data_IF_095844246763
#
_entry.id   IF_095844246763
#
_cell.length_a   1.000
_cell.length_b   1.000
_cell.length_c   1.000
_cell.angle_alpha   90.00
_cell.angle_beta   90.00
_cell.angle_gamma   90.00
#
_symmetry.space_group_name_H-M   'P 1'
#
loop_
_entity.id
_entity.type
_entity.pdbx_description
1 polymer ?
#
# COMPACT_ATOMS: atom_id res chain seq x y z
N UNK A 1 27.27 -10.07 -4.92
CA UNK A 1 25.78 -9.29 -4.04
C UNK A 1 26.58 -7.87 -5.05
N UNK A 2 25.81 -7.13 -5.67
CA UNK A 2 26.21 -6.15 -6.39
C UNK A 2 26.22 -4.85 -5.30
N UNK A 3 26.97 -4.28 -5.37
CA UNK A 3 27.51 -2.82 -4.54
C UNK A 3 25.99 -1.96 -4.85
N UNK A 4 25.97 -1.43 -3.61
CA UNK A 4 24.64 -0.71 -3.22
C UNK A 4 25.40 0.65 -4.04
N UNK A 5 24.15 1.16 -5.08
CA UNK A 5 24.40 2.17 -5.46
C UNK A 5 24.37 3.77 -4.48
N UNK A 6 24.90 4.35 -4.50
CA UNK A 6 25.11 5.64 -3.74
C UNK A 6 24.88 7.43 -4.39
N UNK A 7 25.37 6.86 -5.84
CA UNK A 7 24.91 8.65 -6.68
C UNK A 7 23.44 8.42 -7.01
N UNK A 8 22.79 8.63 -6.41
CA UNK A 8 21.11 8.91 -6.32
C UNK A 8 20.36 10.17 -7.28
N UNK A 9 20.03 10.22 -8.19
CA UNK A 9 19.48 11.97 -8.40
C UNK A 9 18.79 12.31 -7.44
N UNK A 10 18.44 14.00 -7.58
CA UNK A 10 17.44 14.22 -6.88
C UNK A 10 16.40 13.66 -6.30
N UNK A 11 15.18 13.40 -5.72
CA UNK A 11 13.78 12.79 -5.65
C UNK A 11 13.02 13.78 -6.09
N UNK A 12 11.93 13.69 -7.25
CA UNK A 12 11.40 14.58 -7.75
C UNK A 12 9.50 13.99 -7.95
N UNK A 13 9.86 12.71 -7.25
CA UNK A 13 8.08 12.13 -6.77
C UNK A 13 8.38 11.17 -5.94
N UNK A 14 7.16 11.19 -4.73
CA UNK A 14 7.16 10.38 -3.77
C UNK A 14 6.01 9.50 -4.34
N UNK A 15 6.14 8.06 -4.29
CA UNK A 15 4.95 6.78 -4.05
C UNK A 15 4.93 5.96 -2.81
N UNK A 16 3.42 6.35 -2.39
CA UNK A 16 3.09 6.33 -1.31
C UNK A 16 2.91 4.79 -1.03
N UNK A 17 2.52 3.67 -0.98
CA UNK A 17 1.76 2.65 -0.23
C UNK A 17 0.66 3.40 0.86
N UNK A 18 -0.11 2.29 1.20
CA UNK A 18 -1.68 2.93 2.02
C UNK A 18 -1.52 2.21 3.52
N UNK A 19 -1.07 0.65 3.28
CA UNK A 19 -2.18 -0.17 4.22
C UNK A 19 -0.80 -0.48 5.03
N UNK A 20 -0.74 -0.16 6.19
CA UNK A 20 0.07 -0.32 7.56
C UNK A 20 1.24 1.17 7.36
N UNK A 21 1.38 1.46 6.21
CA UNK A 21 2.21 2.99 6.17
C UNK A 21 0.98 4.28 6.37
N UNK A 22 0.39 4.26 5.52
CA UNK A 22 0.01 6.18 5.61
C UNK A 22 -1.13 5.56 7.17
N UNK A 23 -2.09 4.77 6.75
CA UNK A 23 -3.07 4.08 8.14
C UNK A 23 -2.49 2.93 8.68
N UNK A 24 -3.25 2.55 10.40
CA UNK A 24 -2.82 1.65 10.74
C UNK A 24 -3.23 0.67 10.28
N UNK A 25 -3.84 -0.11 9.48
CA UNK A 25 -4.96 -1.24 8.82
C UNK A 25 -3.92 -3.02 9.72
N UNK A 26 -2.91 -2.51 9.26
CA UNK A 26 -1.86 -3.67 9.88
C UNK A 26 -2.66 -4.68 11.75
N UNK A 27 -2.93 -3.51 12.44
CA UNK A 27 -3.73 -3.65 13.69
C UNK A 27 -4.84 -4.10 13.55
N UNK A 28 -5.75 -4.03 12.03
CA UNK A 28 -7.27 -3.75 12.09
C UNK A 28 -7.30 -5.20 11.72
N UNK A 29 -6.57 -5.37 10.28
CA UNK A 29 -6.22 -7.06 10.05
C UNK A 29 -6.30 -8.13 10.89
N UNK A 30 -5.01 -7.49 11.97
CA UNK A 30 -4.99 -8.58 12.93
C UNK A 30 -6.15 -9.20 13.73
N UNK A 31 -6.95 -7.54 14.53
CA UNK A 31 -8.18 -7.56 15.18
C UNK A 31 -9.03 -8.42 14.19
N UNK A 32 -9.70 -7.97 12.78
CA UNK A 32 -10.47 -8.77 12.38
C UNK A 32 -10.32 -10.56 12.48
N UNK A 33 -9.07 -11.10 11.61
CA UNK A 33 -8.78 -11.96 11.96
C UNK A 33 -8.82 -12.88 13.43
N UNK A 34 -8.63 -12.34 14.87
CA UNK A 34 -8.52 -12.52 15.83
C UNK A 34 -10.06 -13.03 16.62
N UNK A 35 -10.95 -11.97 16.15
CA UNK A 35 -12.39 -12.12 16.38
C UNK A 35 -13.12 -13.20 15.48
N UNK A 36 -12.78 -13.47 14.10
CA UNK A 36 -12.86 -14.83 13.25
C UNK A 36 -12.53 -15.97 13.97
N UNK A 37 -11.17 -16.02 14.08
CA UNK A 37 -10.61 -17.25 14.58
C UNK A 37 -11.07 -18.13 15.67
N UNK A 38 -11.67 -16.74 17.04
CA UNK A 38 -12.64 -17.17 18.15
C UNK A 38 -13.73 -17.37 17.83
N UNK A 39 -14.21 -17.79 16.97
CA UNK A 39 -15.49 -18.68 16.19
C UNK A 39 -15.28 -20.03 16.31
N UNK A 40 -14.23 -20.68 16.18
CA UNK A 40 -13.67 -22.12 15.93
C UNK A 40 -12.57 -22.37 17.39
N UNK A 41 -12.91 -21.69 18.26
CA UNK A 41 -12.09 -21.68 19.94
C UNK A 41 -9.92 -21.43 19.41
N UNK A 42 -9.75 -20.75 18.38
CA UNK A 42 -8.48 -20.48 17.67
C UNK A 42 -7.72 -19.25 18.32
N UNK A 43 -6.87 -18.86 17.41
CA UNK A 43 -6.00 -17.84 18.46
C UNK A 43 -5.44 -17.83 19.71
N UNK A 44 -4.78 -16.46 19.71
CA UNK A 44 -5.18 -15.13 19.01
C UNK A 44 -3.97 -15.51 18.20
N UNK A 45 -3.94 -14.77 16.79
CA UNK A 45 -2.07 -14.66 15.96
C UNK A 45 -1.20 -13.81 17.05
N UNK A 46 -0.36 -14.27 16.80
CA UNK A 46 1.21 -14.02 17.02
C UNK A 46 1.73 -13.97 16.59
N UNK A 47 3.04 -12.89 16.15
CA UNK A 47 3.85 -12.52 15.66
C UNK A 47 4.88 -13.00 14.71
N UNK A 48 4.87 -14.26 14.91
CA UNK A 48 5.40 -15.27 14.02
C UNK A 48 4.46 -15.53 12.86
N UNK A 49 3.41 -15.59 12.74
CA UNK A 49 2.02 -15.96 11.82
C UNK A 49 2.22 -14.56 10.91
N UNK A 50 1.46 -13.66 12.51
CA UNK A 50 1.43 -12.09 11.54
C UNK A 50 2.24 -11.87 10.37
N UNK A 51 3.72 -11.71 10.90
CA UNK A 51 4.60 -11.06 9.49
C UNK A 51 4.29 -11.88 8.52
N UNK A 52 4.44 -13.40 8.75
CA UNK A 52 4.70 -13.98 7.26
C UNK A 52 3.09 -14.02 6.43
N UNK A 53 2.28 -13.22 7.06
CA UNK A 53 0.61 -13.18 6.39
C UNK A 53 0.62 -11.52 5.32
N UNK A 54 1.76 -10.84 6.09
CA UNK A 54 1.70 -8.79 5.46
C UNK A 54 2.26 -8.89 4.52
N UNK A 55 1.93 -8.22 3.75
CA UNK A 55 1.90 -7.99 1.76
C UNK A 55 1.45 -8.90 0.78
N UNK A 56 1.44 -9.80 1.29
CA UNK A 56 0.53 -11.30 0.67
C UNK A 56 -0.42 -11.35 0.05
N UNK A 57 -1.18 -11.68 -0.91
CA UNK A 57 -2.16 -11.63 -1.80
C UNK A 57 -3.24 -12.57 -0.58
N UNK A 58 -4.72 -11.78 -0.38
CA UNK A 58 -5.29 -12.18 0.28
C UNK A 58 -6.14 -14.11 0.96
N UNK A 59 -6.09 -14.26 -0.77
CA UNK A 59 -6.52 -15.82 -0.36
C UNK A 59 -5.26 -17.11 0.09
N UNK A 60 -3.71 -16.15 -0.42
CA UNK A 60 -2.63 -17.06 -0.03
C UNK A 60 -2.42 -16.87 1.31
N UNK A 61 -2.76 -15.34 2.41
CA UNK A 61 -2.56 -15.25 4.10
C UNK A 61 -3.73 -15.93 4.65
N UNK A 62 -4.93 -16.37 3.82
CA UNK A 62 -5.85 -16.61 4.49
C UNK A 62 -5.42 -18.23 4.70
N UNK A 63 -4.89 -18.69 3.39
CA UNK A 63 -4.17 -20.77 3.39
C UNK A 63 -3.55 -20.46 4.47
N UNK A 64 -2.42 -19.59 4.30
CA UNK A 64 -1.21 -19.53 5.75
C UNK A 64 -1.55 -20.12 6.75
N UNK A 65 -2.72 -19.01 7.19
CA UNK A 65 -3.45 -18.85 8.65
C UNK A 65 -3.89 -19.96 9.30
N UNK A 66 -4.91 -20.08 8.31
CA UNK A 66 -5.89 -21.71 8.51
C UNK A 66 -4.96 -22.81 8.77
N UNK A 67 -3.91 -22.86 7.98
CA UNK A 67 -2.89 -23.90 8.06
C UNK A 67 -2.51 -24.04 8.98
N UNK A 68 -1.40 -22.92 9.55
CA UNK A 68 -1.15 -22.42 10.80
C UNK A 68 -2.24 -23.00 12.42
N UNK A 69 -3.66 -22.63 12.30
CA UNK A 69 -4.57 -22.86 13.34
C UNK A 69 -4.67 -24.58 12.74
N UNK A 70 -4.84 -25.24 11.92
CA UNK A 70 -5.10 -26.62 11.84
C UNK A 70 -6.79 -26.51 11.63
N UNK A 71 -6.90 -25.30 10.70
CA UNK A 71 -8.40 -25.14 10.34
C UNK A 71 -8.31 -25.05 8.69
N UNK A 72 -8.02 -26.06 8.28
CA UNK A 72 -7.56 -26.17 6.41
C UNK A 72 -9.27 -26.90 5.80
N UNK A 73 -9.49 -27.08 6.86
CA UNK A 73 -10.95 -27.92 6.71
C UNK A 73 -12.59 -26.63 6.13
N UNK A 74 -11.85 -25.38 6.31
CA UNK A 74 -12.33 -24.38 6.02
C UNK A 74 -12.40 -24.07 4.91
N UNK A 75 -13.47 -23.49 4.00
CA UNK A 75 -13.34 -22.89 2.57
C UNK A 75 -12.85 -21.84 2.60
N UNK A 76 -11.46 -21.37 2.06
CA UNK A 76 -11.00 -19.86 1.78
C UNK A 76 -12.07 -19.18 2.12
N UNK A 77 -13.10 -19.09 0.97
CA UNK A 77 -14.24 -18.51 0.69
C UNK A 77 -14.96 -18.27 1.98
N UNK A 78 -15.63 -19.07 2.18
CA UNK A 78 -16.35 -19.03 3.22
C UNK A 78 -15.58 -18.04 4.56
N UNK A 79 -14.06 -18.42 4.79
CA UNK A 79 -13.64 -17.61 5.59
C UNK A 79 -13.46 -15.95 4.89
N UNK A 80 -13.21 -15.87 3.56
CA UNK A 80 -12.88 -14.93 2.88
C UNK A 80 -14.54 -14.06 3.42
N UNK A 81 -15.39 -14.47 3.36
CA UNK A 81 -16.72 -13.44 3.26
C UNK A 81 -16.81 -13.52 5.29
N UNK A 82 -16.60 -14.26 5.90
CA UNK A 82 -16.93 -13.69 7.20
C UNK A 82 -15.80 -12.89 7.53
N UNK A 83 -14.57 -12.98 7.34
CA UNK A 83 -13.96 -11.81 7.33
C UNK A 83 -14.14 -10.71 7.49
N UNK A 84 -14.60 -10.80 5.87
CA UNK A 84 -14.83 -9.51 5.49
C UNK A 84 -16.20 -8.40 5.80
N UNK A 85 -17.40 -9.13 6.75
CA UNK A 85 -18.13 -8.50 7.42
C UNK A 85 -17.72 -8.05 8.62
N UNK A 86 -16.06 -8.60 8.93
CA UNK A 86 -15.52 -8.03 9.97
C UNK A 86 -14.92 -6.94 9.77
N UNK A 87 -13.67 -6.54 8.67
CA UNK A 87 -13.05 -5.62 8.27
C UNK A 87 -14.33 -4.54 7.78
N UNK A 88 -15.65 -4.44 6.77
CA UNK A 88 -16.42 -3.45 6.80
C UNK A 88 -16.45 -2.97 7.94
N UNK A 89 -16.89 -3.31 9.35
CA UNK A 89 -17.21 -2.49 10.33
C UNK A 89 -15.92 -1.89 11.14
N UNK A 90 -14.73 -2.82 11.05
CA UNK A 90 -13.47 -2.09 11.58
C UNK A 90 -12.85 -1.02 10.74
N UNK A 91 -12.46 -1.48 9.52
CA UNK A 91 -11.89 -0.90 8.41
C UNK A 91 -12.27 0.90 8.71
N UNK A 92 -13.64 1.11 8.84
CA UNK A 92 -13.52 2.63 9.56
C UNK A 92 -13.36 3.53 10.47
N UNK A 93 -12.52 2.52 11.16
CA UNK A 93 -11.75 2.80 12.49
C UNK A 93 -10.24 3.05 11.91
N UNK A 94 -9.70 3.24 11.09
CA UNK A 94 -8.74 3.43 10.64
C UNK A 94 -8.27 4.53 11.27
N UNK A 95 -6.54 4.48 11.60
CA UNK A 95 -6.41 6.16 11.84
C UNK A 95 -5.05 6.13 10.94
N UNK A 96 -4.47 7.64 10.90
CA UNK A 96 -3.06 7.88 10.53
C UNK A 96 -2.35 7.02 11.05
N UNK A 97 -0.93 7.27 10.70
CA UNK A 97 0.09 6.81 11.38
C UNK A 97 0.93 8.03 11.77
N UNK A 98 2.03 8.18 13.35
CA UNK A 98 2.31 9.12 13.90
C UNK A 98 3.54 9.60 12.45
N UNK A 99 3.27 10.65 12.54
CA UNK A 99 3.98 11.97 11.91
C UNK A 99 3.63 11.93 9.84
N UNK A 100 2.79 10.74 9.55
CA UNK A 100 1.70 10.91 8.09
C UNK A 100 1.44 12.41 7.98
N UNK A 101 0.17 12.50 9.06
CA UNK A 101 -0.27 14.19 8.54
C UNK A 101 1.25 15.24 8.54
N UNK A 102 2.03 15.00 9.12
CA UNK A 102 2.69 16.11 9.45
C UNK A 102 3.70 16.19 8.11
N UNK A 103 4.05 14.48 7.26
CA UNK A 103 4.62 14.44 6.00
C UNK A 103 4.46 15.18 4.94
N UNK A 104 2.42 14.07 4.96
CA UNK A 104 1.96 14.79 3.73
C UNK A 104 1.59 16.34 3.54
N UNK A 105 1.31 16.76 4.93
CA UNK A 105 0.97 18.67 4.60
C UNK A 105 2.96 19.05 4.63
N UNK A 106 3.82 18.74 4.68
CA UNK A 106 5.21 19.37 4.04
C UNK A 106 4.85 19.17 2.80
N UNK A 107 4.47 17.84 2.37
CA UNK A 107 4.51 17.33 0.93
C UNK A 107 4.07 18.05 0.11
N UNK A 108 2.71 18.84 0.34
CA UNK A 108 2.06 19.81 -0.66
C UNK A 108 2.84 21.17 -0.91
N UNK A 109 4.10 21.38 -0.29
CA UNK A 109 4.44 22.38 -0.97
C UNK A 109 5.76 21.95 -0.92
N UNK A 110 6.75 21.08 -0.85
CA UNK A 110 7.65 20.34 -0.92
C UNK A 110 8.07 21.03 -2.34
N UNK A 111 9.57 21.10 -2.82
CA UNK A 111 10.23 21.78 -3.77
C UNK A 111 11.50 20.59 -3.42
N UNK A 112 11.87 20.41 -4.73
CA UNK A 112 13.35 19.89 -5.38
C UNK A 112 14.55 20.96 -4.70
N UNK A 113 16.20 20.44 -3.75
CA UNK A 113 16.97 21.29 -3.63
C UNK A 113 17.56 22.24 -4.80
N UNK A 114 17.50 21.64 -6.05
CA UNK A 114 18.56 22.23 -7.19
C UNK A 114 17.72 22.89 -7.63
N UNK A 115 16.27 22.72 -8.18
CA UNK A 115 15.76 23.03 -9.20
C UNK A 115 14.57 24.06 -9.36
N UNK A 116 13.92 23.70 -7.57
CA UNK A 116 13.04 24.50 -7.16
C UNK A 116 11.60 23.87 -7.47
N UNK A 117 11.59 22.41 -7.94
CA UNK A 117 10.57 21.97 -8.57
C UNK A 117 9.48 21.59 -7.86
N UNK A 118 8.33 21.29 -8.07
CA UNK A 118 7.86 20.77 -7.29
C UNK A 118 7.75 18.78 -6.97
N UNK A 119 7.77 18.62 -5.56
CA UNK A 119 8.13 17.16 -5.22
C UNK A 119 6.81 16.73 -5.83
N UNK A 120 6.49 15.74 -6.50
CA UNK A 120 5.08 14.77 -6.85
C UNK A 120 4.37 13.70 -5.96
N UNK A 121 3.37 13.55 -5.74
CA UNK A 121 3.45 12.34 -5.04
C UNK A 121 2.13 11.66 -5.57
N UNK A 122 1.97 10.27 -5.50
CA UNK A 122 0.83 9.20 -5.79
C UNK A 122 0.76 7.95 -4.91
N UNK A 123 -0.65 7.85 -4.96
CA UNK A 123 -1.05 6.44 -3.98
C UNK A 123 -0.67 5.35 -4.71
N UNK A 124 -0.26 4.10 -4.05
CA UNK A 124 0.06 3.04 -4.74
C UNK A 124 -0.16 1.55 -4.08
N UNK A 125 -1.76 1.38 -3.86
CA UNK A 125 -2.28 0.37 -2.13
C UNK A 125 -2.81 -0.53 -3.30
N UNK A 126 -2.74 -1.83 -2.99
CA UNK A 126 -3.16 -3.31 -3.26
C UNK A 126 -4.44 -3.44 -2.83
N UNK A 127 -5.06 -2.32 -2.03
CA UNK A 127 -6.59 -2.20 -1.71
C UNK A 127 -7.81 -1.70 -3.08
N UNK A 128 -8.58 -2.81 -3.35
CA UNK A 128 -9.37 -2.41 -4.18
C UNK A 128 -10.21 -1.12 -3.75
N UNK A 129 -11.21 -0.75 -4.91
CA UNK A 129 -11.83 1.00 -4.45
C UNK A 129 -12.76 1.41 -3.16
N UNK A 130 -13.21 -0.53 -3.10
CA UNK A 130 -14.18 -0.50 -1.88
C UNK A 130 -13.54 -0.27 -0.53
N UNK A 131 -12.89 -1.19 -0.37
CA UNK A 131 -11.70 -1.38 0.70
C UNK A 131 -10.94 0.30 0.59
N UNK A 132 -10.66 0.73 -0.09
CA UNK A 132 -9.61 2.10 0.09
C UNK A 132 -10.91 3.00 0.30
N UNK A 133 -12.36 3.37 -0.43
CA UNK A 133 -13.11 4.38 0.29
C UNK A 133 -13.32 3.72 1.88
N UNK A 134 -14.01 2.64 2.59
CA UNK A 134 -14.19 2.14 3.86
C UNK A 134 -13.08 2.76 4.58
N UNK A 135 -11.26 2.54 3.92
CA UNK A 135 -10.48 3.07 5.04
C UNK A 135 -10.43 4.37 5.13
N UNK A 136 -10.80 5.13 4.35
CA UNK A 136 -10.33 6.34 3.75
C UNK A 136 -11.34 7.41 4.15
N UNK A 137 -12.84 7.04 3.91
CA UNK A 137 -13.93 8.31 3.92
C UNK A 137 -13.99 9.22 4.69
N UNK A 138 -14.02 8.65 6.34
CA UNK A 138 -13.58 9.75 7.16
C UNK A 138 -11.99 10.39 7.14
N UNK A 139 -11.07 10.21 6.67
CA UNK A 139 -9.96 10.71 6.74
C UNK A 139 -9.65 11.80 4.94
N UNK A 140 -10.82 12.15 4.50
CA UNK A 140 -10.84 12.58 3.21
C UNK A 140 -9.55 14.12 2.93
N UNK A 141 -9.58 14.56 4.01
CA UNK A 141 -8.57 16.01 4.38
C UNK A 141 -7.14 15.59 3.93
N UNK A 142 -6.71 14.65 4.39
CA UNK A 142 -5.47 13.45 4.64
C UNK A 142 -4.81 13.02 3.03
N UNK A 143 -6.08 12.40 2.31
CA UNK A 143 -5.62 11.94 1.10
C UNK A 143 -6.20 12.90 -0.26
N UNK A 144 -6.21 14.12 0.34
CA UNK A 144 -6.76 15.66 -0.92
C UNK A 144 -5.33 15.61 -1.68
N UNK A 145 -4.92 15.07 -0.99
CA UNK A 145 -2.73 15.80 -1.91
C UNK A 145 -2.90 14.50 -3.00
N UNK A 146 -3.24 13.45 -2.53
CA UNK A 146 -3.36 12.49 -3.85
C UNK A 146 -4.53 12.92 -4.76
N UNK A 147 -4.33 13.36 -6.01
CA UNK A 147 -5.36 13.59 -7.03
C UNK A 147 -5.80 12.17 -7.69
N UNK A 148 -7.31 11.96 -7.63
CA UNK A 148 -7.91 10.55 -8.11
C UNK A 148 -7.15 10.06 -9.48
N UNK A 149 -6.44 10.64 -10.46
CA UNK A 149 -5.29 10.10 -11.60
C UNK A 149 -4.54 9.33 -10.89
N UNK A 150 -3.79 10.04 -9.99
CA UNK A 150 -2.34 9.21 -9.15
C UNK A 150 -3.04 8.38 -7.87
N UNK A 151 -4.30 7.94 -8.00
CA UNK A 151 -3.97 7.09 -6.86
C UNK A 151 -4.59 5.59 -7.60
N UNK A 152 -3.49 4.66 -7.61
CA UNK A 152 -3.47 3.48 -8.10
C UNK A 152 -4.08 2.32 -6.79
N UNK A 153 -5.02 1.94 -7.09
CA UNK A 153 -5.78 0.84 -6.59
C UNK A 153 -5.76 -0.48 -6.94
N UNK A 154 -5.96 -1.40 -6.39
CA UNK A 154 -6.04 -2.75 -6.66
C UNK A 154 -6.47 -3.67 -7.31
N UNK A 155 -7.46 -2.84 -8.24
CA UNK A 155 -8.62 -3.12 -9.09
C UNK A 155 -8.58 -2.38 -10.43
N UNK A 156 -6.99 -1.49 -10.53
CA UNK A 156 -7.03 -0.30 -11.46
C UNK A 156 -6.60 -1.21 -12.19
N UNK A 157 -7.05 -1.18 -13.57
CA UNK A 157 -7.02 -1.56 -14.93
C UNK A 157 -6.10 -1.41 -15.93
N UNK A 158 -5.60 -0.25 -15.39
CA UNK A 158 -3.73 0.11 -15.78
C UNK A 158 -2.61 -0.78 -15.79
N UNK A 159 -3.05 -1.91 -14.75
CA UNK A 159 -2.41 -2.89 -13.85
C UNK A 159 -2.87 -4.48 -14.88
N UNK A 160 -1.71 -5.11 -15.11
CA UNK A 160 -2.22 -6.24 -15.65
C UNK A 160 -3.09 -7.32 -14.38
N UNK A 161 -3.42 -8.18 -15.36
CA UNK A 161 -4.13 -9.05 -14.19
C UNK A 161 -2.98 -10.12 -13.96
N UNK A 162 -2.91 -10.52 -12.40
CA UNK A 162 -1.75 -11.16 -11.77
C UNK A 162 -0.63 -10.54 -11.68
N UNK A 163 -1.07 -9.08 -11.78
CA UNK A 163 0.85 -8.25 -12.06
C UNK A 163 1.00 -7.28 -10.93
N UNK A 164 0.26 -7.70 -9.58
CA UNK A 164 0.02 -6.87 -7.94
C UNK A 164 1.47 -7.04 -8.03
N UNK A 165 1.73 -6.43 -6.99
CA UNK A 165 2.63 -6.73 -5.94
C UNK A 165 2.73 -7.89 -5.91
N UNK A 166 4.46 -8.74 -5.68
CA UNK A 166 6.01 -7.76 -6.06
C UNK A 166 6.04 -7.40 -7.35
N UNK A 167 5.14 -7.66 -8.21
CA UNK A 167 5.19 -7.08 -9.87
C UNK A 167 5.64 -5.57 -9.48
N UNK A 168 5.99 -4.83 -10.66
CA UNK A 168 6.59 -3.43 -10.50
C UNK A 168 5.23 -2.73 -10.81
N UNK A 169 4.32 -3.45 -11.73
CA UNK A 169 3.60 -2.83 -12.68
C UNK A 169 2.69 -1.23 -11.60
N UNK A 170 1.94 -1.70 -10.26
CA UNK A 170 1.48 -0.10 -9.50
C UNK A 170 2.14 0.53 -9.22
N UNK A 171 3.73 0.72 -9.49
CA UNK A 171 4.36 1.84 -9.28
C UNK A 171 4.91 2.49 -10.67
N UNK A 172 5.09 2.08 -11.42
CA UNK A 172 5.16 2.44 -12.67
C UNK A 172 3.80 2.63 -13.52
N UNK A 173 2.64 2.29 -12.98
CA UNK A 173 1.75 3.11 -13.40
C UNK A 173 1.36 4.73 -12.52
N UNK A 174 1.78 4.62 -10.85
CA UNK A 174 1.71 5.03 -10.44
C UNK A 174 2.52 6.72 -11.11
N UNK A 175 3.55 6.44 -11.63
CA UNK A 175 4.72 7.34 -12.18
C UNK A 175 4.37 7.62 -13.38
N UNK A 176 3.86 6.88 -14.04
CA UNK A 176 3.08 7.20 -15.55
C UNK A 176 1.58 8.39 -15.06
N UNK A 177 1.13 7.85 -14.23
CA UNK A 177 0.62 9.25 -13.72
C UNK A 177 0.80 10.32 -13.36
N UNK A 178 1.50 10.34 -12.82
CA UNK A 178 2.54 11.60 -12.38
C UNK A 178 3.03 11.78 -13.61
N UNK A 179 3.36 11.73 -14.73
CA UNK A 179 3.90 12.15 -15.48
C UNK A 179 2.95 12.33 -17.37
N UNK A 180 2.20 11.74 -16.76
CA UNK A 180 0.87 12.19 -17.30
C UNK A 180 0.25 13.77 -16.98
N UNK A 181 0.53 14.12 -16.01
CA UNK A 181 -0.19 15.12 -15.06
C UNK A 181 0.54 15.98 -15.01
N UNK A 182 1.82 15.97 -15.20
CA UNK A 182 3.06 17.22 -15.02
C UNK A 182 2.65 18.31 -15.89
N UNK A 183 2.47 19.60 -15.16
CA UNK A 183 2.51 20.77 -15.72
C UNK A 183 3.21 20.78 -17.09
N UNK A 184 3.02 21.80 -18.29
CA UNK A 184 3.59 22.41 -19.69
C UNK A 184 4.92 23.28 -19.31
N UNK A 185 6.02 22.21 -19.66
CA UNK A 185 7.74 22.72 -19.23
C UNK A 185 8.15 21.99 -18.09
N UNK A 186 7.44 21.09 -17.46
CA UNK A 186 7.81 20.11 -16.66
C UNK A 186 8.31 18.95 -17.25
N UNK A 187 9.90 18.46 -16.96
CA UNK A 187 10.58 17.13 -17.25
C UNK A 187 10.13 15.96 -17.00
N UNK A 188 9.82 14.96 -17.89
CA UNK A 188 9.06 14.17 -17.49
C UNK A 188 10.27 13.36 -16.31
N UNK A 189 9.55 12.19 -15.37
CA UNK A 189 10.49 11.67 -13.85
C UNK A 189 10.81 10.59 -14.50
N UNK A 190 12.04 10.07 -14.32
CA UNK A 190 12.67 9.00 -13.97
C UNK A 190 12.43 7.85 -12.69
N UNK A 191 12.70 6.67 -12.93
CA UNK A 191 11.95 5.61 -12.22
C UNK A 191 13.47 6.17 -11.17
N UNK A 192 14.21 6.08 -11.28
CA UNK A 192 15.19 6.86 -10.17
C UNK A 192 15.07 8.33 -9.55
N UNK A 193 14.26 8.67 -9.83
CA UNK A 193 13.91 10.13 -9.42
C UNK A 193 13.05 9.74 -8.40
N UNK A 194 12.48 8.65 -8.06
CA UNK A 194 10.95 8.56 -7.76
C UNK A 194 11.83 7.84 -6.07
N UNK A 195 11.10 7.86 -4.49
CA UNK A 195 10.84 7.23 -3.61
C UNK A 195 9.95 6.69 -3.02
N UNK A 196 9.92 5.62 -3.27
CA UNK A 196 8.79 4.71 -2.43
C UNK A 196 8.74 4.47 -1.48
N UNK A 197 7.40 4.74 -0.28
CA UNK A 197 7.30 4.32 0.85
C UNK A 197 6.46 3.09 1.02
N UNK A 198 7.05 1.84 1.99
CA UNK A 198 6.78 0.96 1.86
C UNK A 198 6.73 0.20 3.28
N UNK A 199 5.83 -0.69 3.62
CA UNK A 199 5.92 -1.37 5.37
C UNK A 199 6.18 -3.02 4.46
N UNK A 200 5.86 -3.11 3.70
CA UNK A 200 5.63 -4.69 2.97
C UNK A 200 7.21 -5.14 2.38
N UNK A 201 7.37 -6.29 2.69
CA UNK A 201 8.51 -7.14 1.58
C UNK A 201 7.93 -7.07 -0.01
N UNK A 202 6.86 -7.82 -0.20
CA UNK A 202 6.14 -7.78 -1.74
C UNK A 202 6.38 -6.37 -2.18
N UNK A 203 6.08 -5.35 -1.48
CA UNK A 203 6.21 -3.72 -1.94
C UNK A 203 7.70 -3.18 -2.32
N UNK A 204 8.49 -3.59 -1.31
CA UNK A 204 9.61 -2.93 -1.39
C UNK A 204 10.48 -3.67 -2.35
N UNK A 205 9.89 -4.93 -2.77
CA UNK A 205 10.39 -6.18 -4.06
C UNK A 205 9.92 -4.94 -5.17
N UNK A 206 8.48 -4.69 -5.18
CA UNK A 206 8.03 -3.82 -6.67
C UNK A 206 8.59 -2.48 -7.09
N UNK A 207 9.14 -1.75 -6.11
CA UNK A 207 9.35 -0.59 -5.76
C UNK A 207 10.96 -0.63 -6.52
N UNK A 208 12.01 -1.61 -6.06
CA UNK A 208 13.34 -1.73 -6.32
C UNK A 208 13.07 -2.37 -8.15
N UNK A 209 12.01 -3.48 -8.11
CA UNK A 209 11.79 -3.87 -9.35
C UNK A 209 11.45 -2.86 -10.70
N UNK A 210 10.69 -1.59 -10.07
CA UNK A 210 10.24 -0.58 -10.93
C UNK A 210 11.15 0.31 -11.31
N UNK A 211 12.75 0.15 -10.92
CA UNK A 211 13.84 1.04 -10.73
C UNK A 211 14.07 2.22 -9.60
N UNK A 212 12.90 2.17 -8.38
CA UNK A 212 13.03 3.55 -8.02
C UNK A 212 13.49 3.06 -6.54
N UNK A 213 13.90 3.92 -5.48
CA UNK A 213 14.12 4.03 -4.59
C UNK A 213 13.33 3.48 -3.74
N UNK A 214 13.40 2.79 -2.31
CA UNK A 214 12.46 2.32 -1.22
C UNK A 214 13.06 2.48 -0.40
#
# INVERSE_FOLDING_TARGET
MATPRTDFPPIRACLFDMDGLLINTEDIYTLCHNILLSRYSSGPMTWDIKSQLQGRPAAQSISLLLAHFNLTQIPIDSYTTALHAIQETEFRKAAPLPGVPALLQQLKTAKTAIKGEKVHVALATSSNAGHFNIKTEHLGSLFEIFTPERRILGDDVRIPKGRGKPSPDIYLVALKAINDTLQPGEEAIRPEECLVFEDGVPGVVAGRRAGMRV
#
